data_IF_605378866472
#
_entry.id   IF_605378866472
#
_cell.length_a   1.000
_cell.length_b   1.000
_cell.length_c   1.000
_cell.angle_alpha   90.00
_cell.angle_beta   90.00
_cell.angle_gamma   90.00
#
_symmetry.space_group_name_H-M   'P 1'
#
loop_
_entity.id
_entity.type
_entity.pdbx_description
1 polymer ?
#
# COMPACT_ATOMS: atom_id res chain seq x y z
N UNK A 1 38.58 9.53 10.55
CA UNK A 1 37.42 10.88 10.84
C UNK A 1 36.90 11.09 10.27
N UNK A 2 35.70 10.50 9.82
CA UNK A 2 34.65 10.60 8.45
C UNK A 2 33.53 10.47 8.89
N UNK A 3 33.12 11.16 9.17
CA UNK A 3 31.83 11.41 9.20
C UNK A 3 30.51 11.25 8.24
N UNK A 4 30.15 10.11 7.79
CA UNK A 4 28.92 10.04 6.81
C UNK A 4 28.17 10.67 7.25
N UNK A 5 27.25 11.27 6.45
CA UNK A 5 26.06 11.75 6.71
C UNK A 5 25.46 10.61 6.93
N UNK A 6 24.64 10.75 8.16
CA UNK A 6 23.79 9.22 8.65
C UNK A 6 22.28 9.70 7.97
N UNK A 7 22.28 9.02 6.78
CA UNK A 7 21.18 9.11 6.08
C UNK A 7 19.40 9.25 7.21
N UNK A 8 19.13 10.26 7.93
CA UNK A 8 18.47 10.00 8.45
C UNK A 8 17.21 8.78 8.87
N UNK A 9 17.01 8.47 9.87
CA UNK A 9 16.06 7.21 9.55
C UNK A 9 14.63 7.56 9.09
N UNK A 10 14.38 7.37 7.67
CA UNK A 10 13.24 7.42 7.60
C UNK A 10 12.60 6.21 8.18
N UNK A 11 10.82 6.68 8.01
CA UNK A 11 10.16 5.72 8.57
C UNK A 11 10.37 4.22 7.82
N UNK A 12 10.69 3.33 8.87
CA UNK A 12 11.44 2.03 8.68
C UNK A 12 9.99 1.32 7.89
N UNK A 13 9.48 1.15 7.18
CA UNK A 13 8.48 0.52 6.21
C UNK A 13 8.77 -0.66 6.24
N UNK A 14 7.78 -1.50 6.96
CA UNK A 14 8.39 -3.03 6.40
C UNK A 14 7.36 -4.01 6.08
N UNK A 15 7.72 -4.49 4.93
CA UNK A 15 6.66 -5.03 3.82
C UNK A 15 6.20 -6.14 4.89
N UNK A 16 4.56 -6.48 4.92
CA UNK A 16 3.60 -7.31 5.55
C UNK A 16 3.38 -8.17 4.35
N UNK A 17 3.31 -8.13 3.49
CA UNK A 17 2.97 -8.68 2.33
C UNK A 17 2.97 -8.47 1.12
N UNK A 18 2.93 -8.73 0.05
CA UNK A 18 3.45 -8.90 -1.66
C UNK A 18 2.98 -10.10 -2.23
N UNK A 19 1.72 -9.57 -3.15
CA UNK A 19 1.12 -10.45 -4.13
C UNK A 19 1.18 -10.19 -5.23
N UNK A 20 1.24 -10.88 -6.24
CA UNK A 20 0.52 -10.28 -7.53
C UNK A 20 0.07 -10.93 -7.82
N UNK A 21 -0.90 -10.72 -8.64
CA UNK A 21 -2.31 -10.73 -9.36
C UNK A 21 -2.61 -10.82 -10.73
N UNK A 22 -3.24 -11.70 -11.03
CA UNK A 22 -3.15 -11.82 -13.18
C UNK A 22 -3.77 -10.74 -13.30
N UNK A 23 -3.37 -9.87 -14.28
CA UNK A 23 -4.82 -8.25 -14.96
C UNK A 23 -5.80 -9.34 -15.57
N UNK A 24 -7.10 -8.79 -14.91
CA UNK A 24 -8.11 -9.00 -15.62
C UNK A 24 -9.38 -8.40 -14.66
N UNK A 25 -10.57 -8.96 -14.88
CA UNK A 25 -11.80 -8.43 -14.36
C UNK A 25 -11.79 -9.53 -13.17
N UNK A 26 -12.00 -8.40 -11.71
CA UNK A 26 -12.19 -9.08 -10.32
C UNK A 26 -10.71 -8.91 -9.76
N UNK A 27 -9.69 -8.33 -10.44
CA UNK A 27 -8.27 -8.41 -9.43
C UNK A 27 -8.54 -7.51 -8.92
N UNK A 28 -9.30 -5.95 -8.71
CA UNK A 28 -9.58 -5.38 -7.82
C UNK A 28 -10.00 -5.68 -6.60
N UNK A 29 -10.88 -6.51 -7.02
CA UNK A 29 -11.66 -6.93 -5.39
C UNK A 29 -10.99 -8.05 -4.99
N UNK A 30 -10.20 -9.20 -5.26
CA UNK A 30 -9.19 -9.39 -5.07
C UNK A 30 -8.10 -8.87 -4.13
N UNK A 31 -7.32 -7.85 -5.35
CA UNK A 31 -6.38 -6.88 -4.58
C UNK A 31 -7.04 -6.29 -3.16
N UNK A 32 -8.39 -6.22 -2.88
CA UNK A 32 -8.83 -5.27 -2.05
C UNK A 32 -9.34 -6.39 -0.62
N UNK A 33 -9.64 -7.72 -1.06
CA UNK A 33 -10.06 -8.66 0.02
C UNK A 33 -8.38 -8.98 0.60
N UNK A 34 -7.32 -8.86 -0.11
CA UNK A 34 -6.40 -9.29 0.05
C UNK A 34 -5.47 -8.21 0.88
N UNK A 35 -5.71 -7.11 0.99
CA UNK A 35 -5.06 -6.09 2.09
C UNK A 35 -5.91 -6.14 2.92
N UNK A 36 -7.30 -6.33 2.97
CA UNK A 36 -7.98 -5.83 4.01
C UNK A 36 -7.79 -7.41 5.01
N UNK A 37 -7.45 -8.84 4.65
CA UNK A 37 -6.71 -10.11 5.33
C UNK A 37 -5.26 -9.86 5.63
N UNK A 38 -4.78 -9.34 5.32
CA UNK A 38 -3.42 -8.82 5.63
C UNK A 38 -2.93 -8.17 7.09
N UNK A 39 -4.06 -6.84 6.84
CA UNK A 39 -4.27 -5.65 7.85
C UNK A 39 -4.73 -6.35 9.22
N UNK A 40 -5.72 -7.49 9.01
CA UNK A 40 -6.50 -7.79 10.02
C UNK A 40 -6.18 -7.72 11.30
N UNK A 41 -4.54 -8.60 11.01
CA UNK A 41 -3.61 -8.47 12.67
C UNK A 41 -3.21 -7.10 12.75
N UNK A 42 -3.74 -5.89 12.56
CA UNK A 42 -3.57 -5.41 13.15
C UNK A 42 -4.76 -4.18 13.67
N UNK A 43 -5.78 -5.13 13.98
CA UNK A 43 -6.73 -4.63 14.67
C UNK A 43 -7.33 -3.75 14.54
N UNK A 44 -7.52 -3.41 13.20
CA UNK A 44 -8.31 -1.74 12.79
C UNK A 44 -9.62 -1.98 12.84
N UNK A 45 -10.15 -0.58 13.14
CA UNK A 45 -11.56 0.06 13.18
C UNK A 45 -12.47 -1.02 11.74
N UNK A 46 -13.87 -1.14 12.41
CA UNK A 46 -14.28 -2.17 10.40
C UNK A 46 -14.26 -0.70 9.66
N UNK A 47 -14.62 0.69 10.41
CA UNK A 47 -14.88 1.85 9.22
C UNK A 47 -13.21 1.85 8.36
N UNK A 48 -11.88 1.63 8.73
CA UNK A 48 -10.95 1.89 8.42
C UNK A 48 -10.77 1.18 7.41
N UNK A 49 -10.86 -0.65 7.85
CA UNK A 49 -10.32 -1.75 7.05
C UNK A 49 -11.73 -1.38 5.70
N UNK A 50 -12.76 -0.78 5.63
CA UNK A 50 -13.44 -0.51 4.91
C UNK A 50 -13.26 0.30 3.60
N UNK A 51 -12.43 1.58 4.48
CA UNK A 51 -11.36 2.42 3.61
C UNK A 51 -10.03 1.97 2.76
N UNK A 52 -9.55 1.10 3.59
CA UNK A 52 -8.24 0.57 2.87
C UNK A 52 -8.93 -0.10 1.74
N UNK A 53 -9.91 -1.36 2.14
CA UNK A 53 -10.99 -1.42 0.61
C UNK A 53 -10.82 -1.12 -0.43
N UNK A 54 -11.51 0.08 -0.04
CA UNK A 54 -12.25 1.12 -1.01
C UNK A 54 -11.05 1.29 -2.11
N UNK A 55 -9.90 1.72 -0.94
CA UNK A 55 -8.90 2.56 -1.47
C UNK A 55 -7.89 1.59 -2.52
N UNK A 56 -8.03 0.61 -2.11
CA UNK A 56 -7.02 -0.94 -2.73
C UNK A 56 -8.06 -0.94 -4.30
N UNK A 57 -9.24 -1.23 -3.98
CA UNK A 57 -10.19 -1.19 -4.81
C UNK A 57 -9.95 -0.53 -6.34
N UNK A 58 -9.92 0.77 -5.65
CA UNK A 58 -9.93 1.96 -6.47
C UNK A 58 -8.72 2.34 -7.22
N UNK A 59 -7.72 1.78 -6.75
CA UNK A 59 -5.89 2.42 -7.37
C UNK A 59 -6.05 0.55 -8.40
N UNK A 60 -6.57 -0.49 -7.63
CA UNK A 60 -6.34 -1.49 -8.75
C UNK A 60 -7.45 -1.52 -9.94
N UNK A 61 -8.74 -0.60 -9.96
CA UNK A 61 -9.67 -0.81 -10.87
C UNK A 61 -8.86 0.69 -12.09
N UNK A 62 -8.03 1.83 -11.20
CA UNK A 62 -7.32 2.41 -12.01
C UNK A 62 -6.29 2.25 -13.07
N UNK A 63 -5.99 1.09 -12.45
CA UNK A 63 -4.22 0.50 -13.07
C UNK A 63 -4.90 -0.67 -14.19
N UNK A 64 -6.02 -1.44 -13.77
CA UNK A 64 -6.43 -2.35 -14.93
C UNK A 64 -7.75 -1.94 -16.00
N UNK A 65 -7.99 -0.38 -15.84
CA UNK A 65 -8.85 0.58 -16.89
C UNK A 65 -8.25 0.93 -17.91
N UNK A 66 -6.74 0.85 -17.94
CA UNK A 66 -5.84 1.71 -18.74
C UNK A 66 -6.41 1.92 -20.38
N UNK A 67 -7.00 2.93 -20.69
CA UNK A 67 -7.85 2.99 -21.75
C UNK A 67 -6.64 2.69 -23.62
N UNK A 68 -5.59 2.78 -23.05
CA UNK A 68 -4.51 3.44 -24.02
C UNK A 68 -3.06 2.04 -23.71
N UNK A 69 -3.55 0.96 -22.87
CA UNK A 69 -2.14 -0.08 -22.83
C UNK A 69 -2.41 -0.64 -23.96
N UNK A 70 -1.43 -1.00 -25.49
CA UNK A 70 -1.85 -1.96 -26.20
C UNK A 70 -0.90 -3.10 -25.36
N UNK A 71 -1.73 -3.88 -25.04
CA UNK A 71 -1.74 -5.28 -24.51
C UNK A 71 -2.26 -6.20 -23.76
N UNK A 72 -2.03 -7.51 -23.50
CA UNK A 72 -3.08 -8.20 -22.33
C UNK A 72 -2.88 -7.34 -20.63
N UNK A 73 -3.79 -7.42 -20.34
CA UNK A 73 -3.98 -6.61 -19.02
C UNK A 73 -2.48 -7.29 -17.89
N UNK A 74 -1.84 -6.43 -17.70
CA UNK A 74 -0.42 -6.71 -16.97
C UNK A 74 -1.13 -7.06 -15.57
N UNK A 75 -0.32 -7.59 -15.43
CA UNK A 75 -0.47 -8.58 -13.44
C UNK A 75 -0.36 -7.23 -12.57
N UNK A 76 -1.14 -7.43 -11.53
CA UNK A 76 -0.98 -6.29 -10.40
C UNK A 76 -0.24 -7.01 -9.84
N UNK A 77 0.54 -6.07 -8.99
CA UNK A 77 1.52 -6.51 -7.65
C UNK A 77 0.53 -5.76 -6.29
N UNK A 78 0.62 -6.12 -5.90
CA UNK A 78 0.10 -5.33 -4.60
C UNK A 78 0.76 -6.02 -3.15
N UNK A 79 1.64 -4.42 -2.78
CA UNK A 79 2.61 -4.78 -1.20
C UNK A 79 1.48 -3.59 -0.35
N UNK A 80 1.76 -4.48 0.86
CA UNK A 80 0.95 -3.73 2.15
C UNK A 80 2.22 -3.69 3.10
N UNK A 81 2.47 -2.68 3.03
CA UNK A 81 3.78 -1.98 3.95
C UNK A 81 2.96 -1.06 5.49
N UNK A 82 3.71 -2.03 6.24
CA UNK A 82 3.51 -1.00 7.52
C UNK A 82 4.76 -0.45 8.11
N UNK A 83 4.29 1.36 8.93
CA UNK A 83 5.60 1.84 10.07
C UNK A 83 5.54 1.08 10.88
N UNK A 84 7.20 0.53 11.03
CA UNK A 84 7.82 0.23 12.33
C UNK A 84 7.68 0.88 13.61
N UNK A 85 7.56 2.32 12.95
CA UNK A 85 7.72 3.40 13.73
C UNK A 85 6.60 3.24 15.54
N UNK A 86 7.09 3.48 16.60
CA UNK A 86 6.01 3.35 18.00
C UNK A 86 5.49 4.52 18.13
N UNK A 87 4.34 4.70 17.77
CA UNK A 87 3.61 6.00 17.97
C UNK A 87 3.77 6.52 19.33
N UNK A 88 4.99 7.58 19.22
CA UNK A 88 5.68 8.78 19.85
C UNK A 88 4.37 9.66 20.86
N UNK A 89 3.53 8.57 21.25
CA UNK A 89 2.19 9.26 21.72
C UNK A 89 1.82 8.38 22.84
N UNK A 90 1.01 9.56 24.00
CA UNK A 90 0.54 8.24 24.79
C UNK A 90 -0.23 7.34 24.65
N UNK A 91 -0.18 6.51 25.55
CA UNK A 91 -1.23 5.26 25.31
C UNK A 91 -2.78 5.72 25.61
N UNK A 92 -3.15 6.17 24.72
CA UNK A 92 -5.38 6.62 24.55
C UNK A 92 -5.05 7.02 22.80
N UNK A 93 -5.76 5.95 22.29
CA UNK A 93 -6.50 6.18 21.38
C UNK A 93 -5.29 5.84 20.50
N UNK A 94 -5.17 4.63 20.26
CA UNK A 94 -4.13 4.46 18.97
C UNK A 94 -4.96 4.27 17.78
N UNK A 95 -5.00 4.99 16.54
CA UNK A 95 -5.23 5.22 15.48
C UNK A 95 -4.11 4.92 14.27
N UNK A 96 -4.86 4.09 13.17
CA UNK A 96 -4.03 3.84 11.96
C UNK A 96 -3.95 4.98 11.10
N UNK A 97 -3.47 5.64 10.51
CA UNK A 97 -3.73 6.45 8.75
C UNK A 97 -2.84 5.40 7.66
N UNK A 98 -3.70 5.66 6.68
CA UNK A 98 -3.19 4.87 5.47
C UNK A 98 -2.93 5.90 4.08
N UNK A 99 -2.10 5.61 3.20
CA UNK A 99 -1.98 5.89 1.82
C UNK A 99 -1.90 4.26 0.71
N UNK A 100 -2.25 5.01 -0.16
CA UNK A 100 -2.16 4.15 -1.39
C UNK A 100 -0.98 4.97 -2.56
N UNK A 101 0.00 4.14 -2.87
CA UNK A 101 0.71 4.75 -3.91
C UNK A 101 0.84 3.61 -5.07
N UNK A 102 0.36 4.59 -6.61
CA UNK A 102 0.10 3.57 -7.98
C UNK A 102 1.35 3.48 -8.29
N UNK A 103 2.17 2.84 -8.86
CA UNK A 103 3.80 2.57 -9.86
C UNK A 103 2.85 2.12 -11.41
N UNK A 104 2.58 2.57 -11.94
CA UNK A 104 2.88 2.16 -13.23
C UNK A 104 3.89 1.46 -14.10
N UNK A 105 4.06 0.44 -14.27
CA UNK A 105 4.82 -0.06 -15.22
C UNK A 105 5.02 0.72 -16.65
N UNK A 106 5.93 1.19 -16.55
CA UNK A 106 6.56 2.30 -18.30
C UNK A 106 6.60 1.32 -19.28
N UNK A 107 5.85 1.67 -20.52
CA UNK A 107 5.80 1.01 -21.70
C UNK A 107 7.10 0.87 -22.09
N UNK A 108 8.13 0.29 -21.41
CA UNK A 108 9.68 -0.03 -22.11
C UNK A 108 9.91 -1.31 -22.99
N UNK A 109 10.01 -1.08 -24.23
CA UNK A 109 10.03 -2.33 -24.51
C UNK A 109 10.94 -3.71 -23.98
N UNK A 110 10.15 -4.68 -23.71
CA UNK A 110 10.68 -6.02 -23.85
C UNK A 110 12.29 -5.99 -23.19
N UNK A 111 12.71 -5.96 -21.86
CA UNK A 111 13.83 -6.54 -21.59
C UNK A 111 13.51 -6.90 -20.02
N UNK A 112 12.96 -8.24 -20.20
CA UNK A 112 12.80 -8.85 -18.83
C UNK A 112 13.19 -8.44 -17.69
N UNK A 113 12.18 -8.10 -17.01
CA UNK A 113 11.16 -8.04 -15.89
C UNK A 113 9.79 -8.05 -16.43
N UNK A 114 9.12 -8.97 -16.08
CA UNK A 114 7.33 -9.23 -15.93
C UNK A 114 7.02 -7.84 -15.73
N UNK A 115 6.64 -6.60 -16.56
CA UNK A 115 6.07 -5.53 -16.58
C UNK A 115 4.47 -5.44 -15.40
N UNK A 116 4.67 -5.29 -13.87
CA UNK A 116 3.42 -5.42 -13.17
C UNK A 116 3.02 -4.05 -12.94
N UNK A 117 1.77 -3.69 -12.93
CA UNK A 117 1.53 -2.26 -12.37
C UNK A 117 1.77 -2.51 -10.63
N UNK A 118 2.36 -1.36 -10.29
CA UNK A 118 2.47 -2.15 -8.53
C UNK A 118 1.47 -0.88 -7.67
N UNK A 119 1.02 -1.36 -6.82
CA UNK A 119 0.29 -0.61 -6.21
C UNK A 119 0.68 -0.57 -4.64
N UNK A 120 1.19 0.29 -3.83
CA UNK A 120 1.62 -0.02 -2.53
C UNK A 120 0.81 0.59 -1.31
N UNK A 121 0.42 -0.27 -0.59
CA UNK A 121 -0.47 0.58 0.51
C UNK A 121 0.41 0.70 1.92
N UNK A 122 0.65 1.82 2.18
CA UNK A 122 1.56 2.18 3.30
C UNK A 122 0.28 2.38 4.78
N UNK A 123 0.83 1.89 5.56
CA UNK A 123 -0.19 2.10 7.06
C UNK A 123 1.03 2.32 8.09
N UNK A 124 0.40 3.57 8.84
CA UNK A 124 1.26 3.85 9.97
C UNK A 124 0.51 4.57 10.98
N UNK A 125 1.01 4.23 12.05
CA UNK A 125 -0.01 4.79 13.92
C UNK A 125 -0.17 5.89 13.42
N UNK A 126 -1.49 6.74 13.96
CA UNK A 126 -1.60 7.62 14.01
C UNK A 126 -1.47 7.88 15.84
N UNK A 127 -0.15 8.71 15.78
CA UNK A 127 -0.94 8.99 17.29
C UNK A 127 -1.42 10.16 17.38
N UNK A 128 -2.37 9.83 18.96
CA UNK A 128 -3.82 10.38 19.09
C UNK A 128 -3.14 11.86 19.15
N UNK A 129 -3.72 12.59 17.58
CA UNK A 129 -3.94 14.15 18.15
C UNK A 129 -4.39 14.80 19.72
N UNK A 130 -3.84 15.49 20.63
CA UNK A 130 -4.22 15.66 21.52
C UNK A 130 -5.03 17.52 21.15
N UNK A 131 -6.37 16.80 20.93
CA UNK A 131 -7.09 18.47 20.86
C UNK A 131 -6.65 19.13 22.26
N UNK A 132 -6.46 20.52 21.73
CA UNK A 132 -6.17 21.42 22.80
C UNK A 132 -7.84 21.42 23.62
N UNK A 133 -7.28 21.71 24.89
CA UNK A 133 -8.72 21.78 25.64
C UNK A 133 -8.85 23.23 25.50
#
# INVERSE_FOLDING_TARGET
MTDRPSAAPGPAWQLLAQVVLPGGRGSAGRAADLAVEVVRHLHLPPAQAQLIRQAVADAAHQVGARPDAPGPALPISVAVLISSRPAGGAPGRQGWGCFVIKHLADGAPAAEVSACDTIELYLYPEGGRDAPD
#
